data_IF_623633926509
#
_entry.id   IF_623633926509
#
_cell.length_a   1.000
_cell.length_b   1.000
_cell.length_c   1.000
_cell.angle_alpha   90.00
_cell.angle_beta   90.00
_cell.angle_gamma   90.00
#
_symmetry.space_group_name_H-M   'P 1'
#
loop_
_entity.id
_entity.type
_entity.pdbx_description
1 polymer ?
#
# COMPACT_ATOMS: atom_id res chain seq x y z
N UNK A 1 58.73 -23.05 -7.93
CA UNK A 1 58.71 -22.81 -9.43
C UNK A 1 56.70 -22.89 -8.97
N UNK A 2 55.86 -21.94 -9.41
CA UNK A 2 55.06 -22.39 -9.09
C UNK A 2 53.72 -22.22 -10.19
N UNK A 3 53.11 -23.29 -9.94
CA UNK A 3 52.49 -23.96 -10.98
C UNK A 3 51.36 -22.73 -11.23
N UNK A 4 51.14 -22.14 -11.91
CA UNK A 4 49.55 -21.17 -12.08
C UNK A 4 48.55 -22.11 -12.56
N UNK A 5 47.81 -22.66 -12.03
CA UNK A 5 46.34 -23.31 -12.67
C UNK A 5 45.32 -22.33 -12.93
N UNK A 6 45.54 -22.28 -14.40
CA UNK A 6 44.84 -21.28 -15.20
C UNK A 6 43.60 -22.18 -15.68
N UNK A 7 43.02 -22.65 -14.86
CA UNK A 7 41.55 -23.52 -15.29
C UNK A 7 40.90 -22.75 -15.82
N UNK A 8 40.57 -22.64 -17.19
CA UNK A 8 39.13 -21.69 -18.11
C UNK A 8 37.97 -22.34 -17.36
N UNK A 9 36.67 -22.19 -17.24
CA UNK A 9 35.82 -22.48 -17.64
C UNK A 9 35.25 -23.08 -19.12
N UNK A 10 34.49 -23.99 -19.03
CA UNK A 10 33.88 -25.00 -20.16
C UNK A 10 32.73 -23.65 -20.83
N UNK A 11 32.37 -24.16 -22.18
CA UNK A 11 31.00 -23.58 -22.85
C UNK A 11 30.10 -24.13 -22.16
N UNK A 12 30.17 -25.64 -21.83
CA UNK A 12 29.17 -26.31 -21.66
C UNK A 12 28.68 -25.83 -20.08
N UNK A 13 29.51 -25.57 -19.25
CA UNK A 13 29.00 -24.80 -18.09
C UNK A 13 28.41 -24.18 -17.86
N UNK A 14 29.01 -22.90 -19.06
CA UNK A 14 28.11 -21.66 -19.01
C UNK A 14 26.88 -22.00 -19.59
N UNK A 15 26.72 -22.98 -20.37
CA UNK A 15 25.25 -23.10 -21.01
C UNK A 15 24.39 -24.04 -20.35
N UNK A 16 24.89 -24.42 -19.36
CA UNK A 16 24.07 -25.43 -18.20
C UNK A 16 23.32 -24.62 -17.24
N UNK A 17 24.61 -23.44 -16.44
CA UNK A 17 24.48 -22.08 -16.09
C UNK A 17 22.76 -21.22 -16.46
N UNK A 18 23.20 -20.65 -17.70
CA UNK A 18 22.18 -19.86 -18.40
C UNK A 18 21.24 -20.84 -18.40
N UNK A 19 20.53 -21.57 -18.43
CA UNK A 19 19.20 -23.06 -18.66
C UNK A 19 18.85 -22.69 -17.31
N UNK A 20 19.51 -23.26 -16.42
CA UNK A 20 19.34 -22.95 -14.84
C UNK A 20 18.71 -21.39 -14.39
N UNK A 21 19.25 -20.62 -14.93
CA UNK A 21 18.90 -19.12 -14.87
C UNK A 21 17.61 -18.84 -15.74
N UNK A 22 17.36 -19.19 -16.40
CA UNK A 22 15.94 -18.85 -17.59
C UNK A 22 15.17 -19.53 -16.89
N UNK A 23 15.08 -20.65 -16.17
CA UNK A 23 14.02 -21.87 -15.56
C UNK A 23 13.86 -20.75 -14.05
N UNK A 24 14.63 -20.43 -13.27
CA UNK A 24 14.58 -19.59 -12.15
C UNK A 24 13.82 -18.48 -12.56
N UNK A 25 14.32 -17.59 -13.39
CA UNK A 25 13.29 -16.51 -14.01
C UNK A 25 11.98 -16.82 -13.68
N UNK A 26 12.21 -17.38 -15.29
CA UNK A 26 10.70 -17.77 -15.37
C UNK A 26 9.42 -18.13 -14.42
N UNK A 27 9.91 -18.62 -13.32
CA UNK A 27 9.53 -18.99 -12.01
C UNK A 27 9.07 -17.60 -11.50
N UNK A 28 10.30 -16.77 -10.76
CA UNK A 28 10.30 -16.38 -10.05
C UNK A 28 10.02 -14.71 -10.17
N UNK A 29 9.96 -14.71 -11.62
CA UNK A 29 8.94 -12.97 -12.38
C UNK A 29 7.71 -12.89 -11.95
N UNK A 30 6.72 -13.74 -12.36
CA UNK A 30 5.39 -13.92 -12.07
C UNK A 30 4.88 -14.06 -10.55
N UNK A 31 5.90 -14.80 -9.44
CA UNK A 31 5.56 -14.80 -8.46
C UNK A 31 5.65 -13.62 -7.69
N UNK A 32 6.84 -12.84 -7.58
CA UNK A 32 7.22 -11.65 -7.42
C UNK A 32 6.17 -10.88 -7.85
N UNK A 33 5.60 -10.55 -8.59
CA UNK A 33 4.60 -9.83 -8.81
C UNK A 33 2.95 -9.84 -7.85
N UNK A 34 2.85 -11.29 -7.99
CA UNK A 34 1.67 -11.44 -6.93
C UNK A 34 2.18 -10.45 -5.26
N UNK A 35 3.26 -11.21 -5.10
CA UNK A 35 3.57 -11.18 -4.01
C UNK A 35 3.72 -9.24 -4.02
N UNK A 36 4.20 -8.68 -4.14
CA UNK A 36 4.20 -6.91 -4.65
C UNK A 36 2.18 -6.09 -4.48
N UNK A 37 2.03 -7.29 -5.37
CA UNK A 37 0.14 -6.46 -5.26
C UNK A 37 -0.53 -7.09 -4.00
N UNK A 38 -0.20 -7.92 -3.22
CA UNK A 38 -0.48 -8.59 -2.04
C UNK A 38 0.03 -8.18 -0.86
N UNK A 39 1.35 -7.56 -0.54
CA UNK A 39 2.04 -6.50 0.27
C UNK A 39 1.20 -5.23 0.05
N UNK A 40 0.87 -4.72 -1.28
CA UNK A 40 0.13 -3.32 -1.59
C UNK A 40 -1.30 -3.36 -0.68
N UNK A 41 -2.01 -4.52 -0.52
CA UNK A 41 -2.62 -4.43 -0.36
C UNK A 41 -3.15 -4.27 1.36
N UNK A 42 -2.12 -5.33 1.42
CA UNK A 42 -2.13 -5.50 3.33
C UNK A 42 -1.49 -4.32 3.70
N UNK A 43 -0.69 -3.27 2.96
CA UNK A 43 -0.36 -2.32 3.65
C UNK A 43 -1.41 -0.93 3.62
N UNK A 44 -2.06 -1.25 2.69
CA UNK A 44 -3.76 -0.58 2.38
C UNK A 44 -4.50 -0.48 3.28
N UNK A 45 -5.21 -2.26 3.94
CA UNK A 45 -5.84 -2.09 5.00
C UNK A 45 -5.14 -2.34 6.62
N UNK A 46 -4.04 -2.22 6.56
CA UNK A 46 -3.23 -1.67 7.80
C UNK A 46 -3.77 -0.12 8.04
N UNK A 47 -3.39 1.09 6.94
CA UNK A 47 -3.78 2.05 6.65
C UNK A 47 -5.05 2.69 7.08
N UNK A 48 -5.76 1.46 6.48
CA UNK A 48 -7.16 2.09 6.57
C UNK A 48 -8.01 1.68 7.86
N UNK A 49 -7.18 0.64 8.25
CA UNK A 49 -7.51 0.58 10.01
C UNK A 49 -7.08 1.60 11.05
N UNK A 50 -5.97 1.95 10.51
CA UNK A 50 -5.43 3.17 11.17
C UNK A 50 -6.56 4.25 11.36
N UNK A 51 -6.58 4.54 10.30
CA UNK A 51 -7.77 5.51 9.92
C UNK A 51 -9.06 5.42 11.05
N UNK A 52 -9.69 4.50 10.62
CA UNK A 52 -10.83 3.48 11.30
C UNK A 52 -10.53 4.32 12.95
N UNK A 53 -9.36 3.84 13.50
CA UNK A 53 -8.96 4.14 15.02
C UNK A 53 -8.72 5.78 15.27
N UNK A 54 -8.36 6.22 14.32
CA UNK A 54 -7.92 7.24 14.57
C UNK A 54 -9.15 8.44 14.22
N UNK A 55 -10.55 8.05 13.23
CA UNK A 55 -11.61 8.69 13.46
C UNK A 55 -12.40 8.30 14.94
N UNK A 56 -12.26 7.66 14.90
CA UNK A 56 -13.22 6.72 16.73
C UNK A 56 -12.34 7.65 18.01
N UNK A 57 -10.99 7.88 18.07
CA UNK A 57 -10.45 8.37 18.92
C UNK A 57 -10.91 9.82 18.83
N UNK A 58 -10.97 10.58 17.26
CA UNK A 58 -11.04 12.12 17.13
C UNK A 58 -12.60 12.35 17.92
N UNK A 59 -13.56 11.29 17.59
CA UNK A 59 -14.66 11.26 17.81
C UNK A 59 -15.12 11.24 19.03
N UNK A 60 -14.61 10.46 19.93
CA UNK A 60 -14.32 10.25 21.63
C UNK A 60 -13.39 11.76 22.26
N UNK A 61 -12.81 12.40 21.32
CA UNK A 61 -12.68 13.72 22.64
C UNK A 61 -13.48 14.77 21.77
N UNK A 62 -14.22 14.69 20.65
CA UNK A 62 -15.49 15.52 20.54
C UNK A 62 -16.46 15.33 21.55
N UNK A 63 -16.84 14.17 21.79
CA UNK A 63 -17.66 13.84 23.23
C UNK A 63 -17.29 14.62 24.67
N UNK A 64 -16.27 14.82 24.52
CA UNK A 64 -15.70 14.88 26.02
C UNK A 64 -14.88 16.30 25.78
N UNK A 65 -14.91 17.32 24.66
CA UNK A 65 -15.23 18.62 24.60
C UNK A 65 -15.98 19.15 24.22
N UNK A 66 -17.09 18.67 23.80
CA UNK A 66 -18.52 19.21 23.16
C UNK A 66 -19.63 18.71 23.53
N UNK A 67 -19.26 18.00 24.40
CA UNK A 67 -20.62 17.01 24.55
C UNK A 67 -21.38 16.39 23.81
N UNK A 68 -20.81 16.18 22.41
CA UNK A 68 -21.26 15.50 21.14
C UNK A 68 -20.52 14.82 20.34
N UNK A 69 -20.97 13.77 19.88
CA UNK A 69 -20.24 12.89 18.73
C UNK A 69 -20.10 13.32 17.58
N UNK A 70 -19.04 13.94 16.83
CA UNK A 70 -19.07 13.75 15.71
C UNK A 70 -17.73 13.74 14.89
N UNK A 71 -17.81 13.07 14.00
CA UNK A 71 -16.85 12.83 13.32
C UNK A 71 -16.07 13.58 12.19
N UNK A 72 -14.36 13.74 11.82
CA UNK A 72 -13.94 14.73 11.09
C UNK A 72 -14.45 14.98 9.95
N UNK A 73 -14.41 15.47 8.94
CA UNK A 73 -15.37 15.54 7.65
C UNK A 73 -14.20 14.74 6.89
N UNK A 74 -12.63 15.11 6.94
CA UNK A 74 -11.93 14.44 6.12
C UNK A 74 -10.96 13.44 7.48
N UNK A 75 -11.27 12.37 7.31
CA UNK A 75 -10.31 11.19 8.33
C UNK A 75 -9.32 11.46 8.16
N UNK A 76 -8.06 12.39 7.64
CA UNK A 76 -7.02 12.12 7.71
C UNK A 76 -7.17 13.80 8.64
N UNK A 77 -7.65 14.44 8.89
CA UNK A 77 -7.60 15.25 10.06
C UNK A 77 -7.79 14.74 11.26
N UNK A 78 -8.16 13.53 11.80
CA UNK A 78 -8.01 12.63 12.74
C UNK A 78 -6.55 12.30 13.13
N UNK A 79 -5.34 12.57 12.22
CA UNK A 79 -4.02 11.82 12.07
C UNK A 79 -3.42 12.86 12.55
N UNK A 80 -2.29 12.50 13.50
CA UNK A 80 -0.97 13.58 13.89
C UNK A 80 -0.60 13.73 12.44
N UNK A 81 0.33 15.18 12.55
CA UNK A 81 0.73 16.04 11.41
C UNK A 81 1.45 14.90 10.66
N UNK A 82 2.88 14.69 11.14
CA UNK A 82 3.48 13.42 10.70
C UNK A 82 3.04 12.25 10.02
N UNK A 83 2.08 11.56 10.80
CA UNK A 83 1.52 10.39 9.93
C UNK A 83 -0.01 11.04 8.83
N UNK A 84 -0.09 12.20 8.88
CA UNK A 84 -1.05 12.84 8.16
C UNK A 84 -0.01 13.05 6.80
N UNK A 85 1.04 13.60 7.24
CA UNK A 85 2.05 14.36 5.74
C UNK A 85 2.35 13.06 5.37
N UNK A 86 3.45 12.25 5.95
CA UNK A 86 3.60 10.62 5.45
C UNK A 86 2.95 9.99 4.34
N UNK A 87 1.38 9.93 4.55
CA UNK A 87 0.33 8.98 3.90
C UNK A 87 0.11 10.32 2.68
N UNK A 88 0.47 11.20 2.56
CA UNK A 88 -0.54 12.17 1.44
C UNK A 88 0.95 12.33 0.76
N UNK A 89 2.16 12.34 1.18
CA UNK A 89 3.46 12.10 0.29
C UNK A 89 3.68 10.71 -0.16
N UNK A 90 2.60 9.81 0.19
CA UNK A 90 2.65 8.19 -0.59
C UNK A 90 1.64 8.12 -1.36
N UNK A 91 1.02 9.01 -1.93
CA UNK A 91 -0.17 8.72 -2.85
C UNK A 91 -1.57 8.48 -2.04
N UNK A 92 -1.32 8.94 -0.76
CA UNK A 92 -2.74 8.74 -0.82
C UNK A 92 -3.72 10.37 -0.25
N UNK A 93 -4.77 10.45 -0.68
CA UNK A 93 -5.32 11.45 -0.62
C UNK A 93 -7.12 11.73 -0.60
N UNK A 94 -7.64 12.60 0.10
CA UNK A 94 -8.87 13.06 0.11
C UNK A 94 -9.93 13.27 -1.12
N UNK A 95 -10.77 13.08 -1.22
CA UNK A 95 -11.83 12.70 -2.64
C UNK A 95 -11.48 13.22 -4.00
N UNK A 96 -11.99 12.41 -4.95
CA UNK A 96 -11.80 12.32 -6.34
C UNK A 96 -13.33 12.57 -7.01
N UNK A 97 -14.30 12.79 -8.07
CA UNK A 97 -14.92 13.06 -9.01
C UNK A 97 -15.99 13.29 -8.24
N UNK A 98 -16.23 14.17 -7.50
CA UNK A 98 -17.52 14.29 -6.65
C UNK A 98 -17.84 13.53 -5.84
N UNK A 99 -17.27 12.74 -5.17
CA UNK A 99 -17.52 11.85 -4.11
C UNK A 99 -16.40 12.26 -2.89
N UNK A 100 -16.52 12.20 -2.00
CA UNK A 100 -15.88 12.51 -0.18
C UNK A 100 -15.87 11.18 -0.25
N UNK A 101 -14.02 11.16 0.04
CA UNK A 101 -13.55 9.41 -0.06
C UNK A 101 -12.37 9.34 -0.10
N UNK A 102 -11.68 8.48 0.76
CA UNK A 102 -10.65 8.16 1.03
C UNK A 102 -9.67 7.12 -0.29
N UNK A 103 -8.72 7.69 -1.07
CA UNK A 103 -7.97 7.10 -2.35
C UNK A 103 -6.65 7.00 -2.43
N UNK A 104 -6.31 5.73 -2.71
CA UNK A 104 -4.85 5.85 -2.99
C UNK A 104 -4.52 5.05 -4.46
N UNK A 105 -3.18 5.95 -4.89
CA UNK A 105 -2.55 5.37 -6.24
C UNK A 105 -1.29 4.12 -5.86
N UNK A 106 -1.62 3.09 -6.54
CA UNK A 106 -0.50 1.96 -5.95
C UNK A 106 0.48 2.52 -7.27
N UNK A 107 1.54 1.52 -7.11
CA UNK A 107 2.84 1.73 -7.90
C UNK A 107 2.41 1.16 -9.31
N UNK A 108 1.58 0.41 -9.47
CA UNK A 108 0.96 0.09 -11.09
C UNK A 108 0.34 1.40 -11.73
N UNK A 109 -0.26 2.05 -11.14
CA UNK A 109 -1.11 3.47 -11.15
C UNK A 109 -2.49 2.86 -11.03
N UNK A 110 -2.75 2.00 -10.13
CA UNK A 110 -3.91 1.48 -10.31
C UNK A 110 -4.58 2.56 -9.13
N UNK A 111 -5.80 2.65 -9.05
CA UNK A 111 -6.19 3.69 -8.06
C UNK A 111 -7.30 2.75 -7.18
N UNK A 112 -7.30 2.71 -5.93
CA UNK A 112 -8.08 2.06 -4.68
C UNK A 112 -8.82 3.10 -4.32
N UNK A 113 -10.12 2.76 -3.88
CA UNK A 113 -11.00 4.01 -3.12
C UNK A 113 -12.02 3.34 -2.32
N UNK A 114 -12.11 4.13 -1.05
CA UNK A 114 -13.14 3.59 -0.34
C UNK A 114 -14.13 5.28 0.38
N UNK A 115 -15.05 4.67 0.28
CA UNK A 115 -16.05 5.34 0.99
C UNK A 115 -16.12 5.78 2.40
N UNK A 116 -16.31 7.12 2.53
CA UNK A 116 -15.92 7.51 4.47
C UNK A 116 -17.47 8.43 4.32
N UNK A 117 -18.02 8.18 5.75
CA UNK A 117 -19.30 8.66 6.28
C UNK A 117 -18.84 9.48 7.49
N UNK A 118 -19.10 10.31 6.95
CA UNK A 118 -19.16 11.74 8.60
C UNK A 118 -19.98 11.36 9.25
N UNK A 119 -21.28 11.01 9.21
CA UNK A 119 -22.23 11.04 10.23
C UNK A 119 -21.99 9.60 10.98
N UNK A 120 -21.06 8.53 10.30
CA UNK A 120 -20.96 7.16 11.24
C UNK A 120 -19.70 7.04 11.23
N UNK A 121 -18.49 7.56 10.96
CA UNK A 121 -17.11 7.26 11.12
C UNK A 121 -17.11 5.91 9.92
N UNK A 122 -18.05 5.29 9.52
CA UNK A 122 -17.56 3.72 8.66
C UNK A 122 -16.44 4.35 7.50
N UNK A 123 -15.86 3.34 7.42
CA UNK A 123 -14.69 3.32 6.00
C UNK A 123 -15.61 2.20 5.18
N UNK A 124 -15.78 2.26 4.09
CA UNK A 124 -15.58 0.98 3.46
C UNK A 124 -15.07 0.90 2.13
N UNK A 125 -14.68 -0.15 1.80
CA UNK A 125 -14.03 -0.25 0.32
C UNK A 125 -15.10 -0.25 -0.74
N UNK A 126 -14.42 0.84 -1.66
CA UNK A 126 -15.76 0.96 -2.78
C UNK A 126 -14.91 0.44 -4.06
N UNK A 127 -16.05 -0.26 -4.78
CA UNK A 127 -15.85 -0.39 -6.44
C UNK A 127 -14.88 0.90 -6.82
N UNK A 128 -13.65 0.48 -7.88
CA UNK A 128 -13.25 1.37 -9.01
C UNK A 128 -14.06 0.42 -10.25
N UNK A 129 -14.82 1.27 -10.63
CA UNK A 129 -15.40 0.86 -12.06
C UNK A 129 -14.00 1.10 -12.81
N UNK A 130 -13.60 -0.15 -13.32
CA UNK A 130 -12.52 0.11 -14.77
C UNK A 130 -13.12 1.34 -15.84
#
# INVERSE_FOLDING_TARGET
>A
MKKNLNSGFTLIELVIIMVILGVLAAVAVPRLGNTIDSSEQSAEEAVIGSLRSAVEVYAMDQVVDNSNKSYPSNPFDALDDKSKSDLLNNNWYWGYNGNDGINHIRNDGVRVFWYYSESSGQIQYGYTDD
#
